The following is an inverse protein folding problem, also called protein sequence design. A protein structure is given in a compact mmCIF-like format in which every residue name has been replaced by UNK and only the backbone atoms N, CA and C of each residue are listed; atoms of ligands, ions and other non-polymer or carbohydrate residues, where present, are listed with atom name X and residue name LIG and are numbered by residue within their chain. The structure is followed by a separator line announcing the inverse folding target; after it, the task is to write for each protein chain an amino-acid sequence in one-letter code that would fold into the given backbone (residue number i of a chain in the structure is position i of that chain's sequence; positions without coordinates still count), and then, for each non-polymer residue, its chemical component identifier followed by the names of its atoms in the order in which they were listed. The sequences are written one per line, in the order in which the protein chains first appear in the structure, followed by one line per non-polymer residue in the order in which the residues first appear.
data_IF_767883973976
#
_entry.id   IF_767883973976
#
_cell.length_a   1.000
_cell.length_b   1.000
_cell.length_c   1.000
_cell.angle_alpha   90.00
_cell.angle_beta   90.00
_cell.angle_gamma   90.00
#
_symmetry.space_group_name_H-M   'P 1'
#
loop_
_entity.id
_entity.type
_entity.pdbx_description
1 polymer ?
#
# COMPACT_ATOMS: atom_id res chain seq x y z
N UNK A 1 41.85 47.06 -11.57
CA UNK A 1 42.02 46.18 -10.68
C UNK A 1 40.37 45.32 -10.61
N UNK A 2 38.89 45.88 -10.87
CA UNK A 2 37.89 45.53 -10.79
C UNK A 2 36.94 44.54 -12.23
N UNK A 3 37.93 44.51 -13.16
CA UNK A 3 37.58 43.27 -14.33
C UNK A 3 37.23 42.36 -13.93
N UNK A 4 38.62 42.04 -13.01
CA UNK A 4 39.30 40.71 -13.18
C UNK A 4 38.30 39.86 -11.89
N UNK A 5 37.65 40.37 -11.11
CA UNK A 5 36.68 39.96 -10.31
C UNK A 5 34.92 39.63 -10.76
N UNK A 6 34.83 40.12 -11.28
CA UNK A 6 33.18 40.11 -12.30
C UNK A 6 33.36 39.09 -13.45
N UNK A 7 34.34 38.83 -14.17
CA UNK A 7 34.86 37.69 -14.63
C UNK A 7 34.74 36.31 -13.93
N UNK A 8 35.47 36.35 -12.97
CA UNK A 8 35.36 35.47 -12.02
C UNK A 8 33.93 34.69 -11.65
N UNK A 9 33.52 35.92 -10.99
CA UNK A 9 31.97 35.53 -10.33
C UNK A 9 31.10 35.23 -11.54
N UNK A 10 31.02 35.49 -12.97
CA UNK A 10 30.42 35.61 -14.09
C UNK A 10 30.51 33.71 -14.00
N UNK A 11 31.78 33.37 -14.43
CA UNK A 11 32.10 31.95 -14.75
C UNK A 11 31.91 31.12 -13.53
N UNK A 12 31.93 31.59 -12.14
CA UNK A 12 31.03 30.58 -11.28
C UNK A 12 30.07 30.47 -10.98
N UNK A 13 28.92 31.63 -11.54
CA UNK A 13 27.57 31.55 -11.60
C UNK A 13 26.84 30.70 -12.64
N UNK A 14 27.91 30.85 -13.79
CA UNK A 14 27.77 30.12 -14.86
C UNK A 14 27.98 28.39 -14.76
N UNK A 15 28.88 28.12 -14.01
CA UNK A 15 29.31 26.61 -13.84
C UNK A 15 28.53 25.90 -12.54
N UNK A 16 27.93 26.72 -11.91
CA UNK A 16 26.84 26.27 -10.79
C UNK A 16 25.01 25.77 -11.63
N UNK A 17 24.94 26.81 -12.42
CA UNK A 17 24.20 26.37 -13.35
C UNK A 17 24.10 25.29 -14.01
N UNK A 18 25.33 24.74 -14.93
CA UNK A 18 25.48 23.70 -15.60
C UNK A 18 25.10 22.49 -14.95
N UNK A 19 25.62 22.70 -13.67
CA UNK A 19 25.53 21.51 -12.93
C UNK A 19 23.91 21.30 -12.29
N UNK A 20 23.14 22.30 -11.78
CA UNK A 20 21.99 22.27 -12.06
C UNK A 20 21.03 21.82 -12.70
N UNK A 21 21.16 22.04 -13.89
CA UNK A 21 20.35 21.34 -15.27
C UNK A 21 20.40 20.13 -15.96
N UNK A 22 21.99 19.74 -15.24
CA UNK A 22 22.48 17.84 -15.39
C UNK A 22 21.64 17.45 -14.84
N UNK A 23 21.61 17.87 -13.43
CA UNK A 23 20.96 16.90 -12.29
C UNK A 23 19.20 16.86 -12.42
N UNK A 24 18.97 17.87 -13.11
CA UNK A 24 17.54 18.25 -13.03
C UNK A 24 17.17 17.15 -14.65
N UNK A 25 18.12 16.96 -15.97
CA UNK A 25 18.03 16.03 -16.87
C UNK A 25 18.12 15.11 -16.07
N UNK A 26 19.16 14.35 -15.41
CA UNK A 26 19.45 13.10 -14.59
C UNK A 26 18.21 12.84 -13.96
N UNK A 27 17.05 13.10 -13.31
CA UNK A 27 16.28 13.04 -12.08
C UNK A 27 15.16 13.10 -13.32
N UNK A 28 15.14 14.04 -14.50
CA UNK A 28 13.91 13.89 -15.15
C UNK A 28 13.95 12.13 -15.96
N UNK A 29 15.60 12.23 -16.48
CA UNK A 29 15.14 10.54 -17.02
C UNK A 29 15.07 9.94 -16.45
N UNK A 30 15.72 9.53 -15.07
CA UNK A 30 15.36 8.44 -14.22
C UNK A 30 13.47 8.70 -13.80
N UNK A 31 12.91 9.76 -13.67
CA UNK A 31 11.66 9.76 -13.57
C UNK A 31 10.68 9.06 -14.71
N UNK A 32 11.44 9.60 -15.74
CA UNK A 32 10.96 8.78 -17.27
C UNK A 32 10.62 6.90 -17.47
N UNK A 33 12.17 6.78 -16.78
CA UNK A 33 11.92 5.39 -17.31
C UNK A 33 11.55 4.45 -15.98
N UNK A 34 11.33 5.23 -14.82
CA UNK A 34 10.32 4.94 -13.47
C UNK A 34 9.08 4.69 -13.98
N UNK A 35 8.47 5.58 -14.94
CA UNK A 35 7.18 5.88 -14.99
C UNK A 35 6.82 4.92 -16.27
N UNK A 36 7.98 4.19 -17.02
CA UNK A 36 7.92 3.50 -17.93
C UNK A 36 7.60 1.83 -17.62
N UNK A 37 8.16 1.83 -16.88
CA UNK A 37 8.67 0.70 -16.05
C UNK A 37 7.14 0.75 -15.43
N UNK A 38 6.67 1.13 -14.69
CA UNK A 38 5.30 1.51 -14.08
C UNK A 38 4.30 0.82 -14.93
N UNK A 39 4.20 1.67 -16.59
CA UNK A 39 3.29 1.07 -17.28
C UNK A 39 3.35 -0.36 -18.17
N UNK A 40 4.81 -0.87 -18.00
CA UNK A 40 4.76 -2.11 -18.72
C UNK A 40 4.56 -2.68 -17.57
N UNK A 41 5.06 -2.55 -16.06
CA UNK A 41 4.53 -3.59 -14.87
C UNK A 41 3.03 -3.69 -15.00
N UNK A 42 2.41 -2.76 -15.67
CA UNK A 42 0.68 -2.94 -15.73
C UNK A 42 0.36 -3.72 -16.54
N UNK A 43 1.22 -3.78 -17.81
CA UNK A 43 0.52 -4.83 -18.70
C UNK A 43 1.09 -6.54 -18.27
N UNK A 44 1.76 -6.74 -17.31
CA UNK A 44 2.81 -7.92 -17.37
C UNK A 44 2.00 -8.35 -15.47
N UNK A 45 0.74 -7.85 -15.39
CA UNK A 45 0.24 -8.27 -14.34
C UNK A 45 0.50 -7.84 -12.82
N UNK A 46 -0.65 -7.24 -12.05
CA UNK A 46 -1.23 -6.96 -11.04
C UNK A 46 -0.77 -5.83 -10.32
N UNK A 47 0.47 -5.26 -10.45
CA UNK A 47 0.76 -4.12 -10.00
C UNK A 47 -0.26 -2.91 -10.04
N UNK A 48 -1.60 -2.82 -9.51
CA UNK A 48 -2.26 -1.67 -9.05
C UNK A 48 -1.48 -0.41 -8.49
N UNK A 49 -2.05 0.82 -8.44
CA UNK A 49 -1.63 1.99 -7.91
C UNK A 49 -2.35 2.14 -6.72
N UNK A 50 -3.24 1.13 -5.92
CA UNK A 50 -4.03 0.63 -5.03
C UNK A 50 -2.68 -0.30 -4.16
N UNK A 51 -1.95 -0.85 -4.69
CA UNK A 51 -1.18 -1.95 -4.11
C UNK A 51 0.19 -1.21 -3.65
N UNK A 52 0.76 -0.02 -4.56
CA UNK A 52 1.54 1.08 -4.32
C UNK A 52 1.25 2.06 -3.15
N UNK A 53 0.28 2.22 -3.33
CA UNK A 53 -0.70 3.18 -1.62
C UNK A 53 -0.76 2.13 -0.32
N UNK A 54 -0.97 1.41 -0.45
CA UNK A 54 -1.03 0.38 0.30
C UNK A 54 -0.02 0.10 1.32
N UNK A 55 1.43 -0.52 0.03
CA UNK A 55 2.27 -0.53 0.15
C UNK A 55 3.55 0.29 1.12
N UNK A 56 3.22 2.18 0.61
CA UNK A 56 3.33 2.86 1.45
C UNK A 56 3.16 2.95 2.47
N UNK A 57 1.93 2.91 2.86
CA UNK A 57 0.80 3.24 4.30
C UNK A 57 1.21 2.24 5.32
N UNK A 58 1.86 1.12 4.83
CA UNK A 58 2.20 0.13 5.75
C UNK A 58 3.74 0.26 5.79
N UNK A 59 4.52 0.62 4.92
CA UNK A 59 6.05 1.06 5.18
C UNK A 59 5.81 2.47 6.10
N UNK A 60 5.08 3.75 6.03
CA UNK A 60 4.85 4.45 6.64
C UNK A 60 4.80 4.20 8.75
N UNK A 61 3.37 3.49 8.51
CA UNK A 61 2.32 3.21 9.33
C UNK A 61 3.81 2.11 10.30
N UNK A 62 4.84 1.53 9.95
CA UNK A 62 5.95 0.56 10.24
C UNK A 62 6.56 0.77 10.83
N UNK A 63 6.61 1.63 11.72
CA UNK A 63 7.84 2.06 12.89
C UNK A 63 7.56 1.28 14.14
N UNK A 64 6.24 0.62 14.87
CA UNK A 64 6.31 -0.13 15.67
C UNK A 64 5.83 -2.03 14.99
N UNK A 65 6.61 -2.20 15.88
CA UNK A 65 6.51 -4.09 15.73
C UNK A 65 5.57 -4.84 16.70
N UNK A 66 4.49 -5.38 16.23
CA UNK A 66 3.96 -6.49 16.88
C UNK A 66 4.71 -7.22 17.98
N UNK A 67 3.39 -7.52 19.22
CA UNK A 67 4.09 -7.89 19.64
C UNK A 67 4.41 -9.71 19.77
N UNK A 68 4.42 -10.25 18.73
CA UNK A 68 4.56 -11.33 18.19
C UNK A 68 3.65 -12.56 18.43
N UNK A 69 3.18 -13.65 17.88
CA UNK A 69 2.56 -14.49 18.28
C UNK A 69 2.97 -15.34 19.55
N UNK A 70 1.78 -16.13 20.52
CA UNK A 70 0.30 -16.02 19.78
C UNK A 70 0.01 -14.69 19.93
N UNK A 71 -1.10 -14.75 18.92
CA UNK A 71 -2.45 -13.15 18.77
C UNK A 71 -3.13 -13.40 19.91
N UNK A 72 -3.72 -12.95 20.94
CA UNK A 72 -4.58 -13.09 21.49
C UNK A 72 -6.35 -12.44 21.09
N UNK A 73 -7.04 -12.91 21.00
CA UNK A 73 -8.68 -12.02 20.98
C UNK A 73 -9.31 -11.56 21.95
N UNK A 74 -9.67 -10.71 21.99
CA UNK A 74 -10.64 -9.99 23.52
C UNK A 74 -12.02 -11.09 22.73
N UNK A 75 -12.55 -11.80 23.00
CA UNK A 75 -13.79 -12.86 22.97
C UNK A 75 -15.00 -12.91 21.62
N UNK A 76 -13.94 -12.78 20.77
CA UNK A 76 -14.78 -12.97 19.48
C UNK A 76 -14.22 -14.09 18.45
N UNK A 77 -15.11 -15.21 18.52
CA UNK A 77 -14.85 -16.33 17.76
C UNK A 77 -14.28 -15.79 16.51
N UNK A 78 -13.13 -16.18 15.94
CA UNK A 78 -12.55 -16.85 14.62
C UNK A 78 -13.58 -17.97 13.46
N UNK A 79 -14.16 -16.96 12.36
CA UNK A 79 -14.65 -17.91 11.74
C UNK A 79 -14.16 -18.11 10.51
N UNK A 80 -12.98 -17.61 10.05
CA UNK A 80 -12.14 -17.77 8.96
C UNK A 80 -11.12 -17.32 9.31
N UNK A 81 -9.75 -17.93 8.45
CA UNK A 81 -8.40 -17.23 8.79
C UNK A 81 -7.85 -17.65 7.29
N UNK A 82 -7.06 -16.32 6.67
CA UNK A 82 -6.70 -16.31 5.38
C UNK A 82 -5.50 -15.61 5.29
N UNK A 83 -4.24 -15.66 4.24
CA UNK A 83 -3.33 -15.20 4.02
C UNK A 83 -3.73 -14.15 3.24
N UNK A 84 -2.59 -13.29 3.24
CA UNK A 84 -2.96 -12.35 2.10
C UNK A 84 -1.00 -11.93 2.17
N UNK A 85 -0.68 -12.03 1.34
CA UNK A 85 0.98 -12.06 1.09
C UNK A 85 1.31 -12.69 2.10
N UNK A 86 2.13 -12.23 2.88
CA UNK A 86 3.02 -12.28 4.38
C UNK A 86 1.75 -12.24 5.38
N UNK A 87 0.83 -11.63 5.09
CA UNK A 87 -0.13 -10.86 6.59
C UNK A 87 -1.44 -12.17 6.74
N UNK A 88 -1.96 -12.29 7.93
CA UNK A 88 -3.33 -12.65 7.90
C UNK A 88 -4.15 -11.72 8.73
N UNK A 89 -5.54 -12.55 7.63
CA UNK A 89 -6.77 -12.33 7.89
C UNK A 89 -7.41 -12.82 9.02
N UNK A 90 -8.45 -12.58 9.60
CA UNK A 90 -8.89 -12.75 10.79
C UNK A 90 -10.31 -12.66 10.86
N UNK A 91 -11.71 -13.37 10.50
CA UNK A 91 -12.08 -13.00 10.04
C UNK A 91 -13.30 -13.64 11.09
N UNK A 92 -14.02 -12.30 11.74
CA UNK A 92 -14.93 -13.00 12.86
C UNK A 92 -16.60 -12.72 12.58
N UNK A 93 -17.54 -12.72 13.99
CA UNK A 93 -18.70 -12.24 13.69
C UNK A 93 -19.10 -10.88 13.01
N UNK A 94 -18.57 -9.51 13.26
CA UNK A 94 -18.41 -8.26 13.54
C UNK A 94 -17.30 -7.68 12.46
N UNK A 95 -15.95 -8.51 12.80
CA UNK A 95 -15.55 -7.51 11.87
C UNK A 95 -13.95 -8.70 11.47
N UNK A 96 -13.18 -7.93 10.11
CA UNK A 96 -12.20 -8.67 9.64
C UNK A 96 -11.02 -8.13 10.31
N UNK A 97 -10.21 -8.39 10.63
CA UNK A 97 -8.70 -7.92 11.29
C UNK A 97 -7.57 -8.30 11.01
N UNK A 98 -6.88 -7.68 10.03
CA UNK A 98 -5.39 -7.83 9.34
C UNK A 98 -4.02 -7.35 10.18
N UNK A 99 -3.66 -8.23 10.13
CA UNK A 99 -2.67 -8.65 10.99
C UNK A 99 -1.11 -8.88 10.45
N UNK A 100 0.06 -8.33 10.45
CA UNK A 100 1.53 -8.50 9.89
C UNK A 100 2.30 -10.13 10.26
N UNK A 101 3.06 -10.19 9.73
CA UNK A 101 4.29 -10.72 10.36
C UNK A 101 4.63 -10.63 11.52
N UNK A 102 4.56 -9.60 12.16
CA UNK A 102 4.59 -9.71 13.26
C UNK A 102 3.81 -9.35 14.66
N UNK A 103 2.02 -9.90 13.70
CA UNK A 103 1.17 -10.01 14.69
C UNK A 103 0.74 -8.73 15.25
N UNK A 104 1.27 -7.27 14.66
CA UNK A 104 0.75 -6.28 14.69
C UNK A 104 -0.69 -6.15 14.13
N UNK A 105 -1.43 -5.64 14.58
CA UNK A 105 -2.97 -5.28 13.87
C UNK A 105 -2.89 -4.10 12.90
N UNK A 106 -2.81 -4.07 11.47
CA UNK A 106 -2.49 -3.28 10.55
C UNK A 106 -3.90 -3.06 10.01
N UNK A 107 -4.89 -3.35 10.35
CA UNK A 107 -6.52 -2.78 10.16
C UNK A 107 -7.47 -3.47 10.72
N UNK A 108 -8.91 -2.84 11.16
CA UNK A 108 -9.86 -3.64 11.12
C UNK A 108 -10.81 -2.92 10.70
N UNK A 109 -11.91 -3.79 9.76
CA UNK A 109 -12.62 -3.52 8.99
C UNK A 109 -14.04 -4.46 9.65
N UNK A 110 -15.07 -3.13 10.28
CA UNK A 110 -16.61 -3.95 10.81
C UNK A 110 -17.38 -4.32 9.99
N UNK A 111 -17.89 -5.28 9.55
CA UNK A 111 -18.93 -5.79 9.02
C UNK A 111 -20.47 -6.40 9.93
N UNK A 112 -21.45 -6.40 9.50
CA UNK A 112 -22.86 -7.33 10.04
C UNK A 112 -22.92 -8.39 9.43
N UNK A 113 -22.31 -8.82 8.75
CA UNK A 113 -22.33 -10.23 8.25
C UNK A 113 -22.79 -11.45 9.00
N UNK A 114 -23.45 -12.20 8.64
CA UNK A 114 -24.28 -13.32 9.78
C UNK A 114 -22.84 -14.71 9.24
N UNK A 115 -22.58 -15.23 8.45
CA UNK A 115 -21.93 -16.05 7.97
C UNK A 115 -20.92 -15.42 6.55
N UNK A 116 -19.87 -14.62 7.27
CA UNK A 116 -18.67 -14.04 5.95
C UNK A 116 -17.76 -15.31 5.59
N UNK A 117 -17.85 -15.24 4.31
CA UNK A 117 -17.02 -15.71 3.26
C UNK A 117 -16.12 -14.96 3.11
N UNK A 118 -14.73 -15.36 2.86
CA UNK A 118 -13.44 -14.98 2.52
C UNK A 118 -12.95 -15.95 1.31
N UNK A 119 -12.59 -14.91 0.16
CA UNK A 119 -11.83 -15.15 -0.47
C UNK A 119 -10.65 -13.91 -1.02
N UNK A 120 -9.47 -14.91 -1.44
CA UNK A 120 -8.23 -13.82 -1.22
C UNK A 120 -7.96 -13.94 -2.42
N UNK A 121 -7.75 -13.05 -3.61
CA UNK A 121 -6.57 -12.80 -4.85
C UNK A 121 -5.62 -11.77 -5.08
N UNK A 122 -4.87 -12.28 -5.38
CA UNK A 122 -3.46 -10.97 -5.63
C UNK A 122 -3.47 -9.42 -4.33
N UNK A 123 -3.68 -9.98 -3.60
CA UNK A 123 -3.85 -8.71 -2.59
C UNK A 123 -4.97 -8.09 -2.57
N UNK A 124 -6.11 -8.62 -2.76
CA UNK A 124 -7.46 -8.04 -2.76
C UNK A 124 -8.07 -9.09 -2.35
N UNK A 125 -9.26 -8.78 -1.12
CA UNK A 125 -10.37 -9.48 -0.53
C UNK A 125 -11.22 -9.30 -0.64
N UNK A 126 -12.61 -10.47 -1.00
CA UNK A 126 -14.13 -10.62 -1.08
C UNK A 126 -14.19 -10.81 0.11
N UNK A 127 -15.07 -9.90 0.95
CA UNK A 127 -15.70 -10.78 1.97
C UNK A 127 -17.22 -10.33 1.21
N UNK A 128 -18.28 -11.74 1.51
CA UNK A 128 -19.63 -11.96 1.47
C UNK A 128 -20.30 -12.70 2.51
N UNK A 129 -21.63 -12.09 2.51
CA UNK A 129 -22.27 -12.75 3.32
C UNK A 129 -22.99 -14.04 2.95
N UNK A 130 -22.53 -15.11 3.15
CA UNK A 130 -23.71 -16.25 2.75
C UNK A 130 -25.26 -16.69 2.94
N UNK A 131 -26.08 -16.18 2.30
CA UNK A 131 -27.70 -16.12 2.32
C UNK A 131 -27.83 -14.66 2.58
N UNK A 132 -27.13 -13.97 2.83
CA UNK A 132 -27.03 -11.88 2.46
C UNK A 132 -27.06 -11.82 1.35
N UNK A 133 -26.94 -10.72 0.75
CA UNK A 133 -26.34 -9.97 -0.40
C UNK A 133 -25.61 -8.76 -0.28
N UNK A 134 -24.82 -8.71 0.99
CA UNK A 134 -23.72 -7.71 0.89
C UNK A 134 -22.68 -8.14 0.90
N UNK A 135 -21.75 -7.62 0.48
CA UNK A 135 -20.12 -7.89 0.32
C UNK A 135 -19.28 -6.29 0.06
N UNK A 136 -17.74 -6.71 0.29
CA UNK A 136 -17.22 -5.94 0.50
C UNK A 136 -15.71 -6.27 -0.50
N UNK A 137 -15.49 -5.37 -1.07
CA UNK A 137 -13.94 -5.75 -1.58
C UNK A 137 -12.57 -4.40 -1.29
N UNK A 138 -12.20 -4.99 -0.13
CA UNK A 138 -10.84 -5.02 0.40
C UNK A 138 -9.91 -5.25 -0.08
N UNK A 139 -8.36 -4.17 0.26
CA UNK A 139 -6.96 -4.42 0.55
C UNK A 139 -6.82 -4.53 1.83
N UNK A 140 -5.32 -4.86 2.42
CA UNK A 140 -5.06 -4.97 3.47
C UNK A 140 -5.17 -3.88 4.48
N UNK A 141 -5.39 -2.48 4.41
CA UNK A 141 -5.20 -1.25 5.07
C UNK A 141 -7.32 -0.48 4.81
N UNK A 142 -7.52 -0.98 3.54
CA UNK A 142 -9.07 -0.09 3.42
C UNK A 142 -9.86 -1.03 2.88
N UNK A 143 -11.35 -0.40 2.53
CA UNK A 143 -12.39 -1.02 2.04
C UNK A 143 -12.28 -0.07 0.89
N UNK A 144 -12.41 -1.02 -0.45
CA UNK A 144 -11.99 -0.49 -1.62
C UNK A 144 -13.48 -0.29 -2.53
N UNK A 145 -14.36 -1.17 -2.15
CA UNK A 145 -15.49 -1.33 -2.87
C UNK A 145 -16.54 -1.67 -1.71
N UNK A 146 -17.94 -1.91 -2.07
CA UNK A 146 -19.09 -2.00 -0.84
C UNK A 146 -20.28 -2.07 -1.63
N UNK A 147 -21.06 -3.27 -1.44
CA UNK A 147 -22.74 -3.15 -2.59
C UNK A 147 -23.20 -4.68 -2.14
N UNK A 148 -24.03 -4.56 -2.69
CA UNK A 148 -25.18 -5.71 -2.63
C UNK A 148 -25.27 -6.32 -3.85
N UNK A 149 -25.61 -7.60 -3.77
CA UNK A 149 -26.17 -8.40 -4.78
C UNK A 149 -27.82 -7.80 -4.88
N UNK A 150 -28.22 -8.15 -6.81
CA UNK A 150 -29.27 -8.23 -6.40
C UNK A 150 -30.27 -9.67 -6.07
#
# INVERSE_FOLDING_TARGET
MKDGERKASARKKSKGQEHIVKLIKSVSTVLVILILLFIMADKFGNITFSSVGDYISSAVSGTKRGDGYPYLFDSLQVKDVKAIGSDLILINDSSTVVLDSTARKVSEIQHTYSSPLCYENSGRVLLADIGGNAFKIMSKTKTLYEGTTD
#
